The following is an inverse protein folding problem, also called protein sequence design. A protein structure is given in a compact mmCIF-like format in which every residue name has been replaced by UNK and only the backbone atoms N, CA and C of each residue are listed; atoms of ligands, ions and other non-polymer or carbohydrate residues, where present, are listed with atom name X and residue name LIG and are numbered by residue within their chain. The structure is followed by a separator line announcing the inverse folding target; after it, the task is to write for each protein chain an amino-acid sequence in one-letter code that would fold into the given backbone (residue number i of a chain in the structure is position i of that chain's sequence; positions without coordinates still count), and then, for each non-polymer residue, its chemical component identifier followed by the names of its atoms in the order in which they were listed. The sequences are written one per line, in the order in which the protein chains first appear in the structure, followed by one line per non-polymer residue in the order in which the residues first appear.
data_IF_681377581474
#
_entry.id   IF_681377581474
#
_cell.length_a   1.000
_cell.length_b   1.000
_cell.length_c   1.000
_cell.angle_alpha   90.00
_cell.angle_beta   90.00
_cell.angle_gamma   90.00
#
_symmetry.space_group_name_H-M   'P 1'
#
loop_
_entity.id
_entity.type
_entity.pdbx_description
1 polymer ?
#
# COMPACT_ATOMS: atom_id res chain seq x y z
N UNK A 1 -16.65 4.22 -38.38
CA UNK A 1 -15.70 4.26 -38.61
C UNK A 1 -15.10 5.34 -37.51
N UNK A 2 -14.35 4.78 -36.64
CA UNK A 2 -14.37 5.17 -35.28
C UNK A 2 -12.82 5.79 -35.48
N UNK A 3 -12.82 7.13 -35.46
CA UNK A 3 -11.89 8.03 -35.21
C UNK A 3 -10.81 7.67 -34.19
N UNK A 4 -9.63 7.61 -34.74
CA UNK A 4 -8.52 7.08 -33.66
C UNK A 4 -7.99 8.21 -33.44
N UNK A 5 -8.48 8.41 -32.19
CA UNK A 5 -8.35 9.66 -31.13
C UNK A 5 -6.82 9.71 -31.36
N UNK A 6 -5.88 10.73 -32.22
CA UNK A 6 -4.50 11.34 -32.33
C UNK A 6 -4.19 12.16 -31.24
N UNK A 7 -4.35 11.49 -29.98
CA UNK A 7 -3.67 11.48 -28.87
C UNK A 7 -1.92 12.22 -28.48
N UNK A 8 -1.94 13.35 -28.46
CA UNK A 8 -0.27 13.91 -28.13
C UNK A 8 0.41 13.01 -28.03
N UNK A 9 2.04 13.12 -28.00
CA UNK A 9 3.03 12.15 -27.83
C UNK A 9 2.88 12.67 -26.16
N UNK A 10 3.03 13.33 -25.78
CA UNK A 10 2.74 13.94 -24.62
C UNK A 10 1.69 13.36 -23.58
N UNK A 11 0.72 13.59 -24.35
CA UNK A 11 -0.84 12.70 -23.20
C UNK A 11 -0.26 11.25 -23.55
N UNK A 12 0.00 10.70 -24.41
CA UNK A 12 0.67 9.00 -25.09
C UNK A 12 1.19 8.44 -23.25
N UNK A 13 2.75 9.11 -23.48
CA UNK A 13 3.90 9.49 -22.49
C UNK A 13 3.00 9.35 -21.10
N UNK A 14 2.14 10.51 -20.73
CA UNK A 14 1.31 10.47 -19.41
C UNK A 14 0.81 9.76 -18.85
N UNK A 15 -0.43 9.19 -20.15
CA UNK A 15 -1.23 7.87 -19.83
C UNK A 15 -0.17 6.63 -19.59
N UNK A 16 0.67 6.49 -20.10
CA UNK A 16 1.53 5.55 -20.00
C UNK A 16 2.31 5.17 -18.50
N UNK A 17 2.80 6.44 -18.60
CA UNK A 17 3.30 6.72 -16.66
C UNK A 17 2.21 6.15 -15.62
N UNK A 18 1.11 7.16 -15.99
CA UNK A 18 0.07 6.94 -14.70
C UNK A 18 -0.36 5.06 -15.02
N UNK A 19 -0.53 4.76 -15.80
CA UNK A 19 -0.85 3.46 -16.19
C UNK A 19 0.17 2.28 -15.49
N UNK A 20 1.50 2.45 -15.77
CA UNK A 20 2.71 2.03 -14.63
C UNK A 20 2.63 2.39 -13.96
N UNK A 21 2.91 3.34 -13.35
CA UNK A 21 3.02 3.49 -11.24
C UNK A 21 1.60 3.44 -10.71
N UNK A 22 0.08 3.24 -11.37
CA UNK A 22 -0.62 2.50 -10.56
C UNK A 22 -0.77 1.24 -10.62
N UNK A 23 -0.40 0.52 -11.62
CA UNK A 23 -0.38 -1.58 -11.58
C UNK A 23 0.89 -1.48 -10.73
N UNK A 24 2.09 -0.54 -11.01
CA UNK A 24 3.40 -1.29 -10.24
C UNK A 24 2.94 -1.18 -8.48
N UNK A 25 2.01 -0.02 -8.13
CA UNK A 25 1.48 0.16 -6.65
C UNK A 25 0.73 -1.06 -6.15
N UNK A 26 -0.04 -2.09 -7.06
CA UNK A 26 -1.35 -2.81 -6.77
C UNK A 26 -0.18 -4.31 -6.81
N UNK A 27 1.06 -4.05 -7.55
CA UNK A 27 1.47 -5.52 -7.42
C UNK A 27 2.02 -6.27 -6.02
N UNK A 28 2.41 -5.57 -5.07
CA UNK A 28 2.62 -6.25 -3.60
C UNK A 28 1.35 -5.84 -2.95
N UNK A 29 0.91 -4.62 -2.17
CA UNK A 29 -0.08 -4.28 -1.18
C UNK A 29 -0.75 -3.52 -1.49
N UNK A 30 -2.10 -3.61 -1.99
CA UNK A 30 -3.39 -2.85 -1.87
C UNK A 30 -3.88 -2.96 -0.62
N UNK A 31 -3.57 -1.75 0.05
CA UNK A 31 -3.88 -2.00 1.47
C UNK A 31 -5.14 -1.64 1.70
N UNK A 32 -6.26 -0.93 0.92
CA UNK A 32 -7.74 -1.53 0.99
C UNK A 32 -7.89 -2.68 0.10
N UNK A 33 -7.56 -3.61 -0.01
CA UNK A 33 -8.19 -4.70 -0.83
C UNK A 33 -8.31 -5.51 0.73
N UNK A 34 -9.23 -6.06 1.13
CA UNK A 34 -9.49 -7.59 2.38
C UNK A 34 -10.47 -8.16 1.85
N UNK A 35 -9.97 -9.56 2.35
CA UNK A 35 -10.82 -10.58 1.98
C UNK A 35 -11.03 -11.68 3.88
N UNK A 36 -12.23 -11.71 4.04
CA UNK A 36 -12.85 -12.11 5.21
C UNK A 36 -12.01 -11.42 6.39
N UNK A 37 -12.48 -10.19 6.70
CA UNK A 37 -11.44 -9.02 7.79
C UNK A 37 -10.06 -9.32 7.68
N UNK A 38 -9.17 -9.29 6.86
CA UNK A 38 -8.17 -9.20 6.87
C UNK A 38 -7.50 -8.69 5.11
N UNK A 39 -6.13 -7.61 5.47
CA UNK A 39 -5.33 -7.53 4.23
C UNK A 39 -5.40 -8.52 3.03
N UNK A 40 -6.33 -8.59 1.84
CA UNK A 40 -6.06 -9.52 1.02
C UNK A 40 -4.70 -10.29 0.45
N UNK A 41 -3.86 -9.05 0.44
CA UNK A 41 -2.60 -9.57 -0.03
C UNK A 41 -1.93 -10.59 0.68
N UNK A 42 -2.47 -11.46 1.86
CA UNK A 42 -1.78 -12.49 2.89
C UNK A 42 -2.40 -13.94 2.45
N UNK A 43 -3.95 -13.16 1.24
CA UNK A 43 -4.15 -14.60 1.25
C UNK A 43 -3.38 -16.06 0.41
N UNK A 44 -2.32 -15.35 -0.61
CA UNK A 44 -1.35 -16.40 -1.15
C UNK A 44 -0.81 -17.56 0.20
N UNK A 45 -0.33 -16.54 0.59
CA UNK A 45 -0.03 -17.30 1.98
C UNK A 45 -0.31 -18.14 2.91
N UNK A 46 -1.50 -17.80 3.44
CA UNK A 46 -2.62 -18.23 4.01
C UNK A 46 -3.17 -19.77 3.18
N UNK A 47 -3.40 -19.58 1.90
CA UNK A 47 -3.39 -21.08 1.21
C UNK A 47 -2.40 -21.75 0.99
N UNK A 48 -0.87 -21.30 0.86
CA UNK A 48 0.00 -22.32 0.63
C UNK A 48 0.33 -23.05 2.01
N UNK A 49 0.16 -22.50 3.64
CA UNK A 49 -0.19 -23.54 4.24
C UNK A 49 -1.30 -24.33 4.56
N UNK A 50 -2.12 -23.91 4.20
CA UNK A 50 -3.72 -25.29 4.14
C UNK A 50 -3.34 -26.14 3.31
N UNK A 51 -2.43 -26.01 2.30
CA UNK A 51 -2.58 -27.06 0.96
C UNK A 51 -1.19 -28.09 1.17
N UNK A 52 -0.46 -27.85 2.49
CA UNK A 52 0.68 -28.88 2.43
C UNK A 52 1.33 -29.32 1.35
N UNK A 53 1.43 -29.05 0.35
CA UNK A 53 2.37 -29.21 -0.72
C UNK A 53 3.63 -28.80 -1.52
N UNK A 54 4.38 -28.69 -0.72
CA UNK A 54 6.17 -28.59 -0.77
C UNK A 54 6.53 -28.32 0.22
N UNK A 55 8.29 -28.10 -0.30
CA UNK A 55 9.00 -27.51 0.65
C UNK A 55 8.32 -26.25 1.03
N UNK A 56 7.62 -26.18 2.56
CA UNK A 56 7.70 -24.72 3.17
C UNK A 56 8.32 -23.62 2.89
N UNK A 57 7.54 -22.83 2.00
CA UNK A 57 8.04 -21.38 1.81
C UNK A 57 8.06 -20.43 3.42
N UNK A 58 9.69 -20.56 3.36
CA UNK A 58 9.90 -20.34 4.58
C UNK A 58 9.39 -18.52 5.19
N UNK A 59 9.06 -17.69 4.22
CA UNK A 59 8.26 -16.51 4.53
C UNK A 59 7.09 -17.05 4.63
N UNK A 60 6.08 -17.71 4.27
CA UNK A 60 4.46 -18.26 4.62
C UNK A 60 4.76 -18.56 6.20
N UNK A 61 6.08 -20.02 6.33
CA UNK A 61 5.58 -20.11 7.71
C UNK A 61 6.02 -19.07 8.63
N UNK A 62 7.19 -18.21 8.24
CA UNK A 62 7.40 -16.88 9.23
C UNK A 62 6.12 -15.97 9.67
N UNK A 63 5.39 -15.67 8.50
CA UNK A 63 4.60 -14.86 9.01
C UNK A 63 3.14 -15.33 9.72
N UNK A 64 3.30 -16.87 9.61
CA UNK A 64 2.15 -17.73 10.26
C UNK A 64 2.65 -17.49 11.67
N UNK A 65 3.88 -17.84 12.12
CA UNK A 65 4.15 -17.49 13.52
C UNK A 65 4.18 -16.13 14.26
N UNK A 66 4.79 -15.00 13.40
CA UNK A 66 4.11 -13.84 13.45
C UNK A 66 2.76 -13.60 13.74
N UNK A 67 2.13 -13.95 12.65
CA UNK A 67 0.54 -13.61 13.32
C UNK A 67 -0.01 -14.53 14.36
N UNK A 68 0.49 -15.66 14.90
CA UNK A 68 0.00 -16.68 15.93
C UNK A 68 0.83 -15.86 16.92
N UNK A 69 1.32 -14.66 17.17
CA UNK A 69 2.10 -14.09 17.95
C UNK A 69 0.71 -12.78 18.81
N UNK A 70 -0.08 -12.84 17.21
CA UNK A 70 -1.41 -11.50 17.60
C UNK A 70 -0.78 -10.61 17.31
N UNK A 71 -0.08 -10.20 16.42
CA UNK A 71 0.10 -9.16 15.65
C UNK A 71 -0.80 -9.04 14.74
N UNK A 72 -1.18 -7.25 14.86
CA UNK A 72 -1.86 -7.23 13.88
C UNK A 72 -1.75 -7.07 12.27
N UNK A 73 -2.42 -8.16 11.70
CA UNK A 73 -2.54 -8.02 10.47
C UNK A 73 -2.01 -6.45 9.17
N UNK A 74 -2.63 -5.36 10.01
CA UNK A 74 -2.50 -3.82 9.50
C UNK A 74 -1.10 -3.57 10.01
N UNK A 75 -0.17 -3.87 10.78
CA UNK A 75 0.97 -3.76 10.97
C UNK A 75 1.76 -3.96 10.11
N UNK A 76 1.96 -4.88 9.68
CA UNK A 76 2.36 -5.87 8.90
C UNK A 76 2.56 -5.16 7.82
N UNK A 77 1.18 -5.12 6.77
CA UNK A 77 0.70 -4.13 5.90
C UNK A 77 1.50 -2.53 5.88
N UNK A 78 1.63 -2.07 7.02
CA UNK A 78 2.86 -0.81 7.31
C UNK A 78 4.05 -0.96 7.05
N UNK A 79 4.64 -2.72 7.13
CA UNK A 79 5.97 -3.13 7.17
C UNK A 79 6.27 -3.01 5.76
N UNK A 80 5.78 -3.67 5.12
CA UNK A 80 5.14 -4.00 3.72
C UNK A 80 5.35 -2.68 2.68
N UNK A 81 4.29 -2.21 3.01
CA UNK A 81 3.95 -0.72 2.39
C UNK A 81 5.03 0.06 2.37
N UNK A 82 6.01 -0.12 3.68
CA UNK A 82 7.18 0.96 3.46
C UNK A 82 8.30 0.37 2.41
N UNK A 83 8.44 -0.95 2.89
CA UNK A 83 9.73 -1.68 1.70
C UNK A 83 8.95 -1.70 0.48
N UNK A 84 7.96 -1.71 0.19
CA UNK A 84 7.10 -1.01 -1.37
C UNK A 84 7.49 0.32 -1.70
N UNK A 85 7.14 1.00 -1.25
CA UNK A 85 7.80 2.17 -1.43
C UNK A 85 9.44 2.98 -1.85
N UNK A 86 9.74 2.04 -0.74
CA UNK A 86 11.56 1.91 -1.10
C UNK A 86 11.81 1.40 -2.14
N UNK A 87 11.29 0.42 -2.65
CA UNK A 87 12.19 -0.83 -3.74
C UNK A 87 11.37 0.13 -5.18
N UNK A 88 10.32 0.96 -5.17
CA UNK A 88 9.40 1.38 -6.18
C UNK A 88 10.18 2.67 -6.24
N UNK A 89 10.18 3.60 -5.41
CA UNK A 89 11.30 4.83 -5.27
C UNK A 89 12.63 4.36 -6.01
N UNK A 90 13.09 3.41 -5.34
CA UNK A 90 14.56 3.26 -6.63
C UNK A 90 14.92 2.62 -7.29
N UNK A 91 14.00 1.60 -7.72
CA UNK A 91 13.37 1.51 -9.45
C UNK A 91 13.42 2.57 -9.95
N UNK A 92 12.29 3.37 -9.73
CA UNK A 92 11.80 4.73 -10.46
C UNK A 92 12.90 5.56 -10.81
N UNK A 93 13.91 5.83 -9.94
CA UNK A 93 14.86 6.84 -10.06
C UNK A 93 16.30 5.94 -11.01
N UNK A 94 16.35 4.69 -10.96
CA UNK A 94 17.18 3.89 -11.43
C UNK A 94 16.83 3.76 -13.10
N UNK A 95 15.62 4.11 -13.53
CA UNK A 95 14.80 4.46 -14.56
C UNK A 95 15.27 5.79 -15.10
N UNK A 96 14.75 6.71 -14.41
CA UNK A 96 14.82 8.15 -14.89
C UNK A 96 16.37 8.34 -15.01
N UNK A 97 17.25 7.87 -13.53
CA UNK A 97 18.35 8.61 -13.76
C UNK A 97 19.58 7.58 -13.08
N UNK A 98 19.97 6.50 -13.80
CA UNK A 98 20.98 5.32 -12.89
C UNK A 98 22.05 5.57 -12.42
N UNK A 99 22.49 6.98 -12.72
CA UNK A 99 23.55 7.75 -11.81
C UNK A 99 23.09 7.99 -10.46
N UNK A 100 22.62 8.66 -10.31
CA UNK A 100 21.79 8.91 -8.86
C UNK A 100 21.63 7.60 -7.37
N UNK A 101 22.11 6.25 -8.17
CA UNK A 101 21.75 5.26 -7.54
C UNK A 101 23.43 4.81 -7.03
N UNK A 102 24.45 5.43 -7.53
CA UNK A 102 25.99 4.90 -7.29
C UNK A 102 26.04 3.77 -7.89
N UNK A 103 25.61 3.04 -8.52
CA UNK A 103 25.43 1.89 -9.68
C UNK A 103 26.01 1.70 -10.68
N UNK A 104 27.36 1.93 -10.30
CA UNK A 104 28.41 1.62 -11.56
C UNK A 104 28.66 3.09 -12.14
N UNK A 105 28.12 4.10 -11.90
CA UNK A 105 28.42 5.71 -12.01
C UNK A 105 29.19 7.11 -11.72
N UNK A 106 29.45 6.63 -10.44
CA UNK A 106 30.21 7.69 -9.48
C UNK A 106 31.31 6.97 -8.48
N UNK A 107 32.60 5.61 -9.08
CA UNK A 107 33.59 5.68 -8.46
C UNK A 107 34.23 6.67 -9.21
N UNK A 108 35.34 7.23 -8.28
CA UNK A 108 35.86 8.30 -8.96
C UNK A 108 36.89 6.88 -9.85
N UNK A 109 37.17 7.70 -11.17
CA UNK A 109 38.10 6.95 -12.07
C UNK A 109 37.15 5.56 -12.70
N UNK A 110 35.89 5.44 -12.29
CA UNK A 110 35.27 4.84 -13.29
C UNK A 110 34.92 5.49 -14.45
N UNK A 111 34.72 4.52 -15.74
CA UNK A 111 33.88 5.16 -16.97
C UNK A 111 32.89 5.49 -17.12
N UNK A 112 32.21 6.54 -17.33
CA UNK A 112 30.93 6.72 -17.39
C UNK A 112 30.08 5.49 -17.85
N UNK A 113 28.89 4.85 -17.26
CA UNK A 113 28.46 3.76 -17.71
C UNK A 113 28.08 3.88 -19.05
N UNK A 114 28.45 2.19 -19.61
CA UNK A 114 28.17 2.48 -21.22
C UNK A 114 26.70 2.04 -21.63
N UNK A 115 25.93 2.12 -21.00
CA UNK A 115 24.96 2.10 -21.14
C UNK A 115 23.75 3.05 -20.24
N UNK A 116 22.40 3.01 -20.92
CA UNK A 116 21.99 4.08 -19.61
C UNK A 116 20.04 2.97 -20.02
N UNK A 117 19.30 3.25 -18.61
CA UNK A 117 18.15 2.08 -18.62
C UNK A 117 16.93 3.81 -19.59
N UNK A 118 15.81 2.99 -20.40
CA UNK A 118 14.66 3.92 -20.70
C UNK A 118 13.56 2.76 -20.99
N UNK A 119 12.13 3.55 -20.21
CA UNK A 119 11.56 2.87 -20.08
C UNK A 119 10.27 3.79 -21.60
N UNK A 120 9.93 2.75 -22.50
CA UNK A 120 9.26 2.58 -23.28
C UNK A 120 8.09 2.30 -23.52
N UNK A 121 6.96 2.96 -23.65
CA UNK A 121 5.98 2.33 -23.93
C UNK A 121 4.93 2.18 -25.53
N UNK A 122 4.95 0.60 -26.08
CA UNK A 122 4.90 0.32 -26.73
C UNK A 122 3.66 -0.17 -26.96
N UNK A 123 2.62 0.26 -28.30
CA UNK A 123 1.33 -0.60 -28.90
C UNK A 123 1.71 -0.96 -29.91
N UNK A 124 1.20 -2.06 -30.43
CA UNK A 124 0.64 -2.65 -31.54
C UNK A 124 2.30 -3.54 -31.97
N UNK A 125 3.22 -3.13 -31.28
CA UNK A 125 4.48 -4.11 -31.75
C UNK A 125 5.69 -3.33 -32.62
N UNK A 126 4.67 -2.29 -33.19
CA UNK A 126 5.74 -1.33 -34.57
C UNK A 126 6.36 -0.44 -33.49
N UNK A 127 7.37 0.24 -34.65
CA UNK A 127 8.54 0.82 -34.22
C UNK A 127 7.86 2.25 -34.23
N UNK A 128 7.28 2.89 -34.46
CA UNK A 128 6.65 4.08 -34.60
C UNK A 128 5.27 4.31 -33.53
N UNK A 129 4.78 3.09 -33.01
CA UNK A 129 4.21 2.83 -31.73
C UNK A 129 4.89 3.47 -30.22
N UNK A 130 5.77 3.61 -30.35
CA UNK A 130 7.38 3.65 -29.51
C UNK A 130 6.90 5.27 -28.53
N UNK A 131 6.53 4.99 -27.42
CA UNK A 131 6.48 6.61 -26.27
C UNK A 131 7.73 6.12 -25.52
N UNK A 132 8.24 6.88 -25.44
CA UNK A 132 9.54 7.26 -24.01
C UNK A 132 8.73 7.72 -22.90
N UNK A 133 9.30 6.91 -21.35
CA UNK A 133 8.40 7.76 -20.39
C UNK A 133 9.39 8.09 -19.28
N UNK A 134 9.07 9.10 -18.48
CA UNK A 134 10.19 9.68 -18.13
C UNK A 134 9.77 10.37 -16.89
N UNK A 135 10.27 10.84 -15.52
CA UNK A 135 9.88 11.40 -15.05
C UNK A 135 8.78 10.14 -13.64
N UNK A 136 9.39 9.24 -13.72
CA UNK A 136 8.80 8.05 -12.75
C UNK A 136 8.86 8.29 -11.67
N UNK A 137 10.10 8.77 -11.15
CA UNK A 137 10.47 9.31 -9.37
C UNK A 137 9.48 10.49 -9.50
N UNK A 138 9.90 11.11 -10.10
CA UNK A 138 8.67 12.61 -9.54
C UNK A 138 7.18 12.79 -9.56
N UNK A 139 6.83 11.62 -9.83
CA UNK A 139 5.05 10.88 -10.30
C UNK A 139 5.26 10.00 -9.17
N UNK A 140 5.73 9.50 -8.78
CA UNK A 140 5.88 8.27 -7.73
C UNK A 140 4.63 8.43 -6.59
N UNK A 141 5.21 9.46 -5.75
CA UNK A 141 4.52 9.90 -4.72
C UNK A 141 2.64 10.27 -5.17
N UNK A 142 2.82 11.14 -6.01
CA UNK A 142 1.68 11.86 -6.67
C UNK A 142 0.31 10.67 -7.11
N UNK A 143 0.96 9.67 -7.60
CA UNK A 143 0.28 8.56 -7.79
C UNK A 143 -0.24 7.09 -6.93
N UNK A 144 0.30 7.72 -5.52
CA UNK A 144 0.24 7.09 -4.65
C UNK A 144 -1.13 6.71 -4.54
N UNK A 145 -2.05 5.75 -4.79
CA UNK A 145 -3.31 5.51 -3.89
C UNK A 145 -3.79 5.85 -3.14
N UNK A 146 -2.96 5.63 -1.94
CA UNK A 146 -3.49 5.63 -0.51
C UNK A 146 -3.42 7.73 -0.79
N UNK A 147 -3.29 8.48 -1.26
CA UNK A 147 -3.24 10.06 -1.40
C UNK A 147 -2.30 10.18 -0.47
N UNK A 148 -1.45 9.17 0.23
CA UNK A 148 -0.42 10.16 1.41
C UNK A 148 0.86 10.42 1.01
N UNK A 149 1.35 10.05 -0.30
CA UNK A 149 2.57 10.36 -1.06
C UNK A 149 3.46 9.32 -0.63
N UNK A 150 3.52 8.50 -0.39
CA UNK A 150 4.46 7.39 0.41
C UNK A 150 4.60 7.33 1.82
N UNK A 151 3.60 8.28 2.61
CA UNK A 151 3.92 8.39 3.77
C UNK A 151 2.93 7.59 4.58
N UNK A 152 3.23 6.64 5.86
CA UNK A 152 3.10 5.75 6.33
C UNK A 152 1.38 6.29 6.92
N UNK A 153 0.48 5.14 7.05
CA UNK A 153 -0.78 5.62 7.65
C UNK A 153 -0.66 6.49 8.78
N UNK A 154 0.03 6.75 9.76
CA UNK A 154 -0.15 6.98 11.10
C UNK A 154 -0.49 5.98 12.05
N UNK A 155 0.17 5.83 12.94
CA UNK A 155 -0.13 5.26 14.66
C UNK A 155 -1.59 5.71 15.10
N UNK A 156 -2.36 5.22 15.82
CA UNK A 156 -3.00 3.88 15.52
C UNK A 156 -3.82 4.09 14.03
N UNK A 157 -3.72 2.91 13.09
CA UNK A 157 -4.64 2.85 12.25
C UNK A 157 -5.83 2.54 12.66
N UNK A 158 -6.74 3.45 11.24
CA UNK A 158 -7.99 3.64 11.92
C UNK A 158 -9.10 2.55 12.09
N UNK A 159 -9.52 2.27 12.85
CA UNK A 159 -10.00 0.89 12.41
C UNK A 159 -11.28 0.65 11.40
N UNK A 160 -11.46 -0.81 10.52
CA UNK A 160 -12.30 -0.71 9.52
C UNK A 160 -14.06 -0.84 9.80
N UNK A 161 -14.83 0.65 10.39
CA UNK A 161 -16.25 0.74 10.65
C UNK A 161 -17.02 1.31 9.20
N UNK A 162 -17.18 0.78 8.35
CA UNK A 162 -18.09 1.13 7.08
C UNK A 162 -19.17 2.17 8.29
N UNK A 163 -19.31 2.97 6.96
CA UNK A 163 -20.22 4.38 7.32
C UNK A 163 -19.96 5.00 8.60
N UNK A 164 -18.81 4.74 9.59
CA UNK A 164 -18.53 5.34 10.86
C UNK A 164 -17.51 6.35 10.34
N UNK A 165 -17.66 7.58 11.19
CA UNK A 165 -16.74 8.95 10.73
C UNK A 165 -14.67 8.46 11.54
N UNK A 166 -14.62 9.19 10.92
CA UNK A 166 -12.53 9.20 11.16
C UNK A 166 -12.05 9.08 12.79
N UNK A 167 -13.33 9.72 13.19
CA UNK A 167 -12.88 9.90 14.82
C UNK A 167 -13.73 8.52 15.48
N UNK A 168 -14.44 7.97 15.37
CA UNK A 168 -14.55 6.76 15.40
C UNK A 168 -14.10 5.61 15.62
N UNK A 169 -13.40 5.36 13.95
CA UNK A 169 -12.34 4.74 13.60
C UNK A 169 -11.17 4.79 14.22
N UNK A 170 -10.82 6.08 14.55
CA UNK A 170 -8.82 6.44 15.56
C UNK A 170 -9.45 6.27 16.75
N UNK A 171 -11.12 6.36 17.78
CA UNK A 171 -11.34 5.82 18.80
C UNK A 171 -10.82 4.19 19.25
N UNK A 172 -11.81 3.84 18.05
CA UNK A 172 -11.43 2.50 18.28
C UNK A 172 -10.00 1.54 17.92
N UNK A 173 -9.36 2.12 16.77
CA UNK A 173 -8.27 1.72 16.77
C UNK A 173 -7.15 1.67 18.26
N UNK A 174 -7.30 3.20 18.82
CA UNK A 174 -6.73 3.32 19.93
C UNK A 174 -7.07 2.13 21.25
N UNK A 175 -8.48 1.92 21.09
CA UNK A 175 -8.77 0.85 22.38
C UNK A 175 -8.45 -0.08 21.99
N UNK A 176 -8.32 -0.80 20.72
CA UNK A 176 -7.64 -2.25 20.44
C UNK A 176 -6.24 -2.02 20.67
N UNK A 177 -5.50 -1.15 20.30
CA UNK A 177 -4.14 -0.62 20.79
C UNK A 177 -3.80 -0.47 22.09
N UNK A 178 -4.99 -1.03 23.34
CA UNK A 178 -4.33 -0.60 24.29
C UNK A 178 -4.57 0.55 24.79
N UNK A 179 -4.72 1.55 24.33
CA UNK A 179 -4.67 3.39 24.80
C UNK A 179 -5.95 4.11 24.92
N UNK A 180 -6.71 3.21 26.13
CA UNK A 180 -8.36 3.71 26.20
C UNK A 180 -8.16 5.17 26.44
N UNK A 181 -7.16 5.77 27.33
CA UNK A 181 -7.49 6.89 27.58
C UNK A 181 -7.28 8.03 25.91
N UNK A 182 -6.43 7.91 24.73
CA UNK A 182 -6.02 8.54 24.21
C UNK A 182 -7.31 8.03 23.40
N UNK A 183 -8.47 6.85 22.99
CA UNK A 183 -9.41 6.44 22.18
C UNK A 183 -10.82 7.42 23.06
N UNK A 184 -10.79 7.95 24.24
CA UNK A 184 -11.77 8.20 25.05
C UNK A 184 -11.01 10.04 24.68
N UNK A 185 -10.35 10.28 24.58
CA UNK A 185 -9.92 11.98 24.14
C UNK A 185 -10.10 12.21 22.74
N UNK A 186 -10.24 11.51 21.83
CA UNK A 186 -10.21 11.50 20.20
C UNK A 186 -11.85 11.48 19.93
N UNK A 187 -12.85 10.31 20.74
CA UNK A 187 -13.81 10.72 20.74
C UNK A 187 -14.69 12.15 21.31
N UNK A 188 -13.93 12.61 22.28
CA UNK A 188 -14.65 13.55 23.07
C UNK A 188 -14.48 14.39 22.00
N UNK A 189 -13.23 15.01 21.83
CA UNK A 189 -12.89 16.17 20.97
C UNK A 189 -13.38 16.31 19.76
N UNK A 190 -14.17 15.04 19.35
CA UNK A 190 -14.84 15.18 18.04
C UNK A 190 -16.41 15.27 18.40
N UNK A 191 -17.12 14.83 19.37
CA UNK A 191 -18.53 14.92 19.68
C UNK A 191 -18.99 16.00 20.82
N UNK A 192 -17.82 16.13 21.63
CA UNK A 192 -18.22 17.10 22.96
C UNK A 192 -18.82 15.94 24.00
N UNK A 193 -18.81 14.43 23.94
CA UNK A 193 -19.23 13.74 25.09
C UNK A 193 -18.47 14.04 26.66
N UNK A 194 -19.25 13.19 27.58
CA UNK A 194 -18.60 12.71 28.75
C UNK A 194 -17.68 11.74 28.24
N UNK A 195 -17.29 11.57 29.79
CA UNK A 195 -15.86 10.30 29.67
C UNK A 195 -17.07 9.04 29.60
N UNK A 196 -18.07 9.04 30.55
CA UNK A 196 -18.67 7.42 30.11
C UNK A 196 -19.68 7.18 29.00
N UNK A 197 -19.90 8.26 28.49
CA UNK A 197 -20.83 7.97 27.03
C UNK A 197 -19.42 7.90 26.39
N UNK A 198 -18.57 8.35 26.12
CA UNK A 198 -17.41 8.08 25.46
C UNK A 198 -16.82 6.73 25.38
N UNK A 199 -16.79 6.30 26.33
CA UNK A 199 -16.38 4.67 27.15
C UNK A 199 -17.31 3.44 26.71
N UNK A 200 -18.45 4.14 26.63
CA UNK A 200 -19.22 2.98 26.38
C UNK A 200 -20.21 2.75 24.95
N UNK A 201 -19.35 4.07 24.71
CA UNK A 201 -19.79 4.28 22.66
C UNK A 201 -18.37 3.09 22.13
N UNK A 202 -17.16 3.57 22.35
CA UNK A 202 -16.08 2.99 22.03
C UNK A 202 -16.03 1.82 22.47
N UNK A 203 -16.61 1.26 23.60
CA UNK A 203 -16.86 -0.35 23.98
C UNK A 203 -17.92 -1.26 23.45
N UNK A 204 -19.41 -0.28 22.48
CA UNK A 204 -19.90 -1.25 21.92
C UNK A 204 -19.54 -1.43 20.11
N UNK A 205 -18.79 -0.28 20.06
CA UNK A 205 -18.00 -0.53 18.74
C UNK A 205 -16.83 -1.52 18.10
N UNK A 206 -16.25 -1.90 20.02
CA UNK A 206 -14.81 -2.18 20.03
C UNK A 206 -15.18 -4.02 19.97
N UNK A 207 -16.61 -4.29 20.46
CA UNK A 207 -17.68 -5.47 20.51
C UNK A 207 -18.08 -5.87 19.04
N UNK A 208 -18.65 -4.72 18.76
CA UNK A 208 -19.53 -4.91 17.21
C UNK A 208 -18.22 -5.27 15.92
N UNK A 209 -17.14 -4.80 16.16
CA UNK A 209 -16.17 -5.12 15.55
C UNK A 209 -14.95 -5.93 15.44
N UNK A 210 -15.56 -6.38 16.29
CA UNK A 210 -14.84 -8.21 16.69
C UNK A 210 -15.69 -9.17 16.86
N UNK A 211 -17.24 -9.21 16.32
CA UNK A 211 -18.04 -10.39 15.72
C UNK A 211 -17.65 -10.12 14.29
N UNK A 212 -16.98 -10.67 13.38
CA UNK A 212 -16.73 -10.76 11.78
C UNK A 212 -17.76 -11.48 11.36
N UNK A 213 -18.12 -11.34 10.12
CA UNK A 213 -19.57 -11.62 9.67
C UNK A 213 -20.06 -13.14 9.21
N UNK A 214 -19.20 -13.87 10.76
CA UNK A 214 -19.55 -15.41 10.95
C UNK A 214 -20.29 -15.50 11.81
N UNK A 215 -20.73 -14.61 12.99
CA UNK A 215 -21.32 -15.05 14.19
C UNK A 215 -22.91 -14.60 13.66
N UNK A 216 -23.36 -15.52 13.42
CA UNK A 216 -25.07 -15.27 12.74
C UNK A 216 -25.10 -17.08 13.14
N UNK A 217 -26.23 -17.63 13.92
CA UNK A 217 -26.47 -18.83 14.48
C UNK A 217 -27.20 -19.92 13.48
#
# INVERSE_FOLDING_TARGET
MIEREDSRPDERSAQALQSFLVTLWSMVVDEDSYTDGHPSWLEPERRSDQQGNGPADAGASALQRVLACGVDPDDLTDVVREVQHEVLYNVCQLLDDPGLLGIGLDHEGSRPAEFRWELVAVRDGEPAGRVPVHGLHSSLDELDPSGRHGEPRGRPIPARLPGHPLHARLAVAHARAGDRIRAIRTWRKATGATVTEAKAAIDLLVDRAGEGPGSAP
#
